data_IF_883547992404
#
_entry.id   IF_883547992404
#
_cell.length_a   1.000
_cell.length_b   1.000
_cell.length_c   1.000
_cell.angle_alpha   90.00
_cell.angle_beta   90.00
_cell.angle_gamma   90.00
#
_symmetry.space_group_name_H-M   'P 1'
#
loop_
_entity.id
_entity.type
_entity.pdbx_description
1 polymer ?
#
# COMPACT_ATOMS: atom_id res chain seq x y z
N UNK A 1 15.89 14.93 11.21
CA UNK A 1 15.16 14.83 12.11
C UNK A 1 14.16 14.96 12.57
N UNK A 2 13.81 16.47 12.55
CA UNK A 2 12.96 17.19 12.83
C UNK A 2 11.37 16.69 11.80
N UNK A 3 11.94 16.95 10.79
CA UNK A 3 11.18 16.55 9.29
C UNK A 3 10.38 14.96 9.71
N UNK A 4 11.24 14.37 10.37
CA UNK A 4 10.85 12.40 10.30
C UNK A 4 9.78 12.89 11.14
N UNK A 5 10.44 13.05 12.77
CA UNK A 5 9.39 13.50 13.57
C UNK A 5 8.10 14.22 13.48
N UNK A 6 7.76 15.31 12.83
CA UNK A 6 6.97 16.02 12.47
C UNK A 6 5.32 15.14 11.98
N UNK A 7 6.44 14.14 10.77
CA UNK A 7 5.42 13.49 9.80
C UNK A 7 5.48 12.38 10.67
N UNK A 8 6.06 11.51 11.51
CA UNK A 8 5.83 10.61 12.61
C UNK A 8 4.17 11.25 13.31
N UNK A 9 4.35 12.04 13.72
CA UNK A 9 3.27 13.00 14.48
C UNK A 9 1.96 13.12 14.18
N UNK A 10 1.73 14.03 12.62
CA UNK A 10 1.35 14.13 11.89
C UNK A 10 -0.04 12.24 11.49
N UNK A 11 1.16 11.86 11.31
CA UNK A 11 0.09 10.19 10.84
C UNK A 11 0.03 9.63 12.33
N UNK A 12 0.41 9.92 13.31
CA UNK A 12 -0.09 8.96 14.46
C UNK A 12 -1.18 9.93 14.46
N UNK A 13 -1.55 11.55 14.53
CA UNK A 13 -2.97 11.87 14.88
C UNK A 13 -3.82 12.00 14.06
N UNK A 14 -3.50 11.51 12.56
CA UNK A 14 -4.74 10.86 11.98
C UNK A 14 -5.23 8.95 12.14
N UNK A 15 -4.27 8.41 13.03
CA UNK A 15 -4.17 7.40 13.13
C UNK A 15 -4.87 7.39 14.55
N UNK A 16 -4.98 8.00 15.25
CA UNK A 16 -5.87 8.36 16.52
C UNK A 16 -7.33 8.81 16.12
N UNK A 17 -7.26 9.70 15.24
CA UNK A 17 -8.18 10.30 14.90
C UNK A 17 -9.44 9.08 13.88
N UNK A 18 -8.71 8.27 13.84
CA UNK A 18 -9.27 7.28 12.82
C UNK A 18 -9.76 5.79 14.15
N UNK A 19 -8.90 5.96 15.13
CA UNK A 19 -9.85 5.47 16.06
C UNK A 19 -10.50 6.05 16.87
N UNK A 20 -10.59 7.47 17.22
CA UNK A 20 -11.93 7.96 17.52
C UNK A 20 -13.30 7.87 16.79
N UNK A 21 -13.59 7.78 15.54
CA UNK A 21 -14.28 7.57 14.32
C UNK A 21 -15.21 6.23 14.54
N UNK A 22 -13.64 4.85 14.32
CA UNK A 22 -14.38 3.94 14.45
C UNK A 22 -15.11 3.71 15.74
N UNK A 23 -14.40 4.29 16.77
CA UNK A 23 -15.19 4.17 18.26
C UNK A 23 -16.57 4.78 18.38
N UNK A 24 -16.80 5.66 17.61
CA UNK A 24 -18.05 6.28 17.46
C UNK A 24 -18.92 6.06 16.66
N UNK A 25 -18.67 5.42 15.37
CA UNK A 25 -19.54 4.44 14.70
C UNK A 25 -19.99 3.00 15.38
N UNK A 26 -18.91 2.80 16.14
CA UNK A 26 -19.34 0.99 16.92
C UNK A 26 -20.35 1.71 18.09
N UNK A 27 -20.29 3.15 18.53
CA UNK A 27 -21.07 3.30 19.90
C UNK A 27 -20.62 3.19 20.87
N UNK A 28 -18.91 3.18 20.85
CA UNK A 28 -17.83 2.60 21.66
C UNK A 28 -18.14 4.02 22.60
N UNK A 29 -17.82 5.33 21.98
CA UNK A 29 -17.81 7.24 22.50
C UNK A 29 -19.33 7.45 22.68
N UNK A 30 -19.39 8.35 23.11
CA UNK A 30 -20.52 9.19 22.84
C UNK A 30 -20.38 10.55 21.95
N UNK A 31 -21.17 10.98 21.20
CA UNK A 31 -20.83 11.93 19.82
C UNK A 31 -20.09 13.17 20.88
N UNK A 32 -20.25 13.91 21.86
CA UNK A 32 -20.11 14.84 22.62
C UNK A 32 -18.43 14.61 23.01
N UNK A 33 -18.42 13.47 23.63
CA UNK A 33 -16.89 13.25 24.05
C UNK A 33 -15.94 12.80 22.61
N UNK A 34 -16.70 12.43 21.09
CA UNK A 34 -15.90 12.33 20.25
C UNK A 34 -15.45 13.98 19.70
N UNK A 35 -16.33 14.39 19.92
CA UNK A 35 -15.68 15.77 19.65
C UNK A 35 -15.00 16.75 20.31
N UNK A 36 -15.27 16.54 21.82
CA UNK A 36 -13.77 16.76 22.48
C UNK A 36 -12.62 16.48 22.55
N UNK A 37 -12.98 15.34 22.20
CA UNK A 37 -11.47 14.69 21.82
C UNK A 37 -10.04 15.02 20.88
N UNK A 38 -11.61 15.26 19.80
CA UNK A 38 -11.21 15.86 18.12
C UNK A 38 -10.72 17.16 18.59
N UNK A 39 -11.48 17.78 18.87
CA UNK A 39 -11.15 19.20 19.07
C UNK A 39 -9.40 19.56 20.07
N UNK A 40 -9.35 18.69 21.03
CA UNK A 40 -8.50 18.54 21.61
C UNK A 40 -7.03 18.19 20.54
N UNK A 41 -7.01 17.08 19.93
CA UNK A 41 -6.12 16.59 19.18
C UNK A 41 -6.12 17.78 18.04
N UNK A 42 -6.72 18.46 17.24
CA UNK A 42 -6.78 19.35 16.22
C UNK A 42 -5.84 20.68 16.93
N UNK A 43 -6.13 20.83 17.99
CA UNK A 43 -5.67 22.27 18.79
C UNK A 43 -4.48 21.55 19.18
N UNK A 44 -4.13 20.29 19.47
CA UNK A 44 -2.75 20.28 20.06
C UNK A 44 -1.87 20.09 18.26
N UNK A 45 -2.28 19.59 17.92
CA UNK A 45 -1.54 20.12 16.33
C UNK A 45 -0.88 21.24 15.96
N UNK A 46 -2.19 21.98 16.12
CA UNK A 46 -2.27 23.99 15.74
C UNK A 46 -0.82 24.48 16.25
N UNK A 47 -1.03 24.25 18.13
CA UNK A 47 -0.01 24.73 19.58
C UNK A 47 1.53 23.91 19.37
N UNK A 48 1.63 22.85 18.47
CA UNK A 48 3.05 22.00 18.32
C UNK A 48 3.11 22.66 17.02
N UNK A 49 2.64 22.87 15.69
CA UNK A 49 2.70 23.50 14.45
C UNK A 49 3.38 21.77 13.92
N UNK A 50 2.59 21.11 13.96
CA UNK A 50 2.43 19.83 13.32
C UNK A 50 1.60 19.60 11.95
N UNK A 51 0.79 20.57 12.38
CA UNK A 51 -0.55 21.07 11.26
C UNK A 51 0.09 21.16 9.99
N UNK A 52 1.03 22.17 10.26
CA UNK A 52 1.47 22.53 8.45
C UNK A 52 2.56 22.16 8.21
N UNK A 53 2.77 20.57 8.24
CA UNK A 53 3.68 19.26 7.78
C UNK A 53 2.56 18.12 7.23
N UNK A 54 1.31 18.28 7.77
CA UNK A 54 0.06 17.40 7.40
C UNK A 54 0.16 17.73 6.03
N UNK A 55 -0.37 16.45 5.13
CA UNK A 55 -0.79 17.07 3.59
C UNK A 55 -2.14 17.59 3.72
N UNK A 56 -2.37 18.07 2.30
CA UNK A 56 -3.63 19.01 1.96
C UNK A 56 -5.23 17.41 2.27
N UNK A 57 -4.65 16.20 1.86
CA UNK A 57 -5.84 15.10 2.13
C UNK A 57 -6.08 14.87 3.29
N UNK A 58 -4.63 14.85 4.75
CA UNK A 58 -4.61 14.87 6.37
C UNK A 58 -5.03 16.22 6.94
N UNK A 59 -5.33 16.93 6.24
CA UNK A 59 -5.63 18.46 6.94
C UNK A 59 -6.76 18.11 6.76
N UNK A 60 -7.30 18.15 5.70
CA UNK A 60 -8.82 17.66 5.32
C UNK A 60 -9.49 16.81 6.64
N UNK A 61 -8.72 15.47 6.24
CA UNK A 61 -9.42 14.68 7.44
C UNK A 61 -9.79 14.89 8.99
N UNK A 62 -8.18 15.88 9.45
CA UNK A 62 -8.39 16.00 10.69
C UNK A 62 -8.92 17.18 10.72
N UNK A 63 -9.33 17.60 9.86
CA UNK A 63 -10.19 19.15 10.29
C UNK A 63 -11.70 18.59 10.27
N UNK A 64 -12.21 17.87 9.60
CA UNK A 64 -13.79 17.09 9.22
C UNK A 64 -14.43 16.74 10.54
N UNK A 65 -15.35 16.85 10.89
CA UNK A 65 -16.12 16.83 12.00
C UNK A 65 -16.05 15.76 12.40
N UNK A 66 -16.19 15.06 13.50
CA UNK A 66 -16.69 13.29 14.30
C UNK A 66 -17.80 12.97 13.48
N UNK A 67 -17.45 11.81 12.89
CA UNK A 67 -18.68 11.16 12.28
C UNK A 67 -18.76 11.30 10.27
N UNK A 68 -18.11 12.24 10.35
CA UNK A 68 -17.91 12.48 8.73
C UNK A 68 -16.89 11.95 8.19
N UNK A 69 -16.17 10.66 8.56
CA UNK A 69 -15.28 10.10 7.59
C UNK A 69 -16.31 9.10 7.18
N UNK A 70 -15.84 8.63 6.16
CA UNK A 70 -16.18 7.31 5.09
C UNK A 70 -15.53 6.43 5.32
N UNK A 71 -16.20 5.13 5.14
CA UNK A 71 -15.49 4.00 5.08
C UNK A 71 -13.75 3.81 4.58
N UNK A 72 -13.99 4.62 3.06
CA UNK A 72 -12.81 4.70 1.85
C UNK A 72 -12.04 5.48 3.21
N UNK A 73 -11.94 6.43 3.53
CA UNK A 73 -10.88 7.59 5.16
C UNK A 73 -10.46 6.78 5.75
N UNK A 74 -11.23 5.59 6.43
CA UNK A 74 -10.99 4.79 7.56
C UNK A 74 -9.71 3.63 6.81
N UNK A 75 -10.01 3.52 5.28
CA UNK A 75 -8.90 2.05 5.09
C UNK A 75 -8.05 2.98 4.57
N UNK A 76 -7.74 4.49 3.93
CA UNK A 76 -7.06 4.95 3.69
C UNK A 76 -5.86 5.86 5.23
N UNK A 77 -6.73 5.77 6.33
CA UNK A 77 -6.07 5.85 7.31
C UNK A 77 -5.02 4.75 8.06
N UNK A 78 -5.41 4.04 7.87
CA UNK A 78 -5.36 2.34 8.34
C UNK A 78 -3.83 1.94 7.81
N UNK A 79 -3.95 2.17 6.20
CA UNK A 79 -2.71 1.79 5.59
C UNK A 79 -1.75 2.52 5.69
N UNK A 80 -1.79 4.40 6.53
CA UNK A 80 -0.89 4.87 7.23
C UNK A 80 -0.06 4.15 8.33
N UNK A 81 -0.16 2.53 9.11
CA UNK A 81 0.09 2.36 9.88
C UNK A 81 1.03 1.75 10.13
N UNK A 82 1.27 1.14 8.15
CA UNK A 82 2.64 0.19 8.35
C UNK A 82 3.93 1.88 8.04
N UNK A 83 3.66 2.80 7.37
CA UNK A 83 4.45 3.66 7.25
C UNK A 83 4.85 4.04 8.46
N UNK A 84 3.83 4.51 9.31
CA UNK A 84 4.52 5.23 10.90
C UNK A 84 5.33 4.40 11.51
N UNK A 85 4.93 2.99 11.55
CA UNK A 85 5.70 1.96 11.94
C UNK A 85 7.05 1.90 11.34
N UNK A 86 7.62 2.33 9.93
CA UNK A 86 8.67 2.24 9.28
C UNK A 86 9.68 3.52 10.09
N UNK A 87 8.81 4.48 9.83
CA UNK A 87 9.59 5.94 10.63
C UNK A 87 10.23 5.94 12.21
N UNK A 88 8.66 5.33 12.92
CA UNK A 88 9.44 5.05 14.17
C UNK A 88 10.67 4.12 14.59
N UNK A 89 10.99 2.58 13.38
CA UNK A 89 11.95 2.44 13.59
C UNK A 89 13.16 2.86 12.97
N UNK A 90 12.88 3.79 12.06
CA UNK A 90 13.54 4.42 11.20
C UNK A 90 15.11 5.47 12.12
N UNK A 91 14.08 6.29 13.18
CA UNK A 91 13.92 6.87 13.95
C UNK A 91 14.93 6.28 15.43
N UNK A 92 15.04 5.39 15.68
CA UNK A 92 15.01 4.38 16.28
C UNK A 92 13.82 4.64 17.70
N UNK A 93 12.93 4.83 17.66
CA UNK A 93 11.84 4.59 18.65
C UNK A 93 11.19 3.46 18.91
N UNK A 94 10.90 2.41 18.04
CA UNK A 94 10.73 0.91 17.71
C UNK A 94 11.51 0.23 17.16
N UNK A 95 11.52 -1.23 17.77
CA UNK A 95 12.09 -2.33 17.24
C UNK A 95 11.25 -2.53 15.11
N UNK A 96 12.31 -3.15 14.59
CA UNK A 96 11.98 -3.53 13.29
C UNK A 96 10.52 -4.21 13.41
N UNK A 97 9.28 -3.99 12.23
CA UNK A 97 8.23 -4.67 12.61
C UNK A 97 8.56 -5.88 11.87
N UNK A 98 7.63 -6.68 11.62
CA UNK A 98 7.59 -8.23 11.38
C UNK A 98 7.55 -8.39 9.95
N UNK A 99 8.31 -8.89 8.96
CA UNK A 99 8.49 -8.96 7.37
C UNK A 99 7.22 -8.91 6.71
N UNK A 100 6.78 -10.39 7.87
CA UNK A 100 5.09 -10.91 7.29
C UNK A 100 3.91 -10.55 7.67
N UNK A 101 3.97 -9.80 8.89
CA UNK A 101 2.65 -9.60 8.77
C UNK A 101 2.98 -7.56 9.23
N UNK A 102 1.02 -7.01 8.76
CA UNK A 102 1.21 -5.50 8.94
C UNK A 102 1.23 -5.07 10.35
N UNK A 103 1.61 -3.90 10.73
CA UNK A 103 2.01 -3.29 12.13
C UNK A 103 0.69 -3.13 12.49
N UNK A 104 0.17 -2.94 13.88
CA UNK A 104 -0.60 -2.61 14.74
C UNK A 104 -0.61 -0.96 15.50
N UNK A 105 -1.97 -0.63 15.07
CA UNK A 105 -2.37 0.75 15.74
C UNK A 105 -1.91 0.86 17.04
N UNK A 106 -2.05 0.14 18.28
CA UNK A 106 -1.47 0.27 19.71
C UNK A 106 -0.17 0.14 19.70
N UNK A 107 0.80 -0.53 18.76
CA UNK A 107 2.06 -0.62 19.02
C UNK A 107 2.45 0.44 18.04
N UNK A 108 2.07 1.21 17.14
CA UNK A 108 2.62 2.41 16.92
C UNK A 108 2.39 3.98 17.61
N UNK A 109 1.07 4.18 18.21
CA UNK A 109 0.32 4.77 18.70
C UNK A 109 0.93 4.77 20.48
N UNK A 110 1.26 3.90 20.57
CA UNK A 110 2.01 3.81 22.04
C UNK A 110 3.31 4.50 22.03
N UNK A 111 3.85 4.71 20.72
CA UNK A 111 5.39 5.42 21.32
C UNK A 111 5.29 6.80 20.84
N UNK A 112 4.12 7.69 20.52
CA UNK A 112 3.74 8.94 20.30
C UNK A 112 3.62 9.75 21.75
N UNK A 113 4.18 10.84 21.99
CA UNK A 113 3.62 11.80 22.63
C UNK A 113 2.22 12.47 22.36
N UNK A 114 1.16 11.97 21.91
CA UNK A 114 -0.14 12.65 20.85
C UNK A 114 -0.75 13.63 22.42
N UNK A 115 -1.12 14.24 21.99
CA UNK A 115 -1.87 14.99 23.45
C UNK A 115 -0.58 16.01 24.23
N UNK A 116 0.66 15.73 23.99
CA UNK A 116 2.00 16.06 25.04
C UNK A 116 2.51 16.85 24.43
N UNK A 117 3.31 17.69 24.89
CA UNK A 117 4.53 18.40 24.40
C UNK A 117 5.51 17.67 23.78
N UNK A 118 5.99 18.16 22.88
CA UNK A 118 6.79 17.16 21.59
C UNK A 118 8.14 17.75 21.38
N UNK A 119 8.40 18.41 22.23
CA UNK A 119 9.88 19.28 21.84
C UNK A 119 10.88 17.71 22.86
N UNK A 120 11.06 16.96 23.86
CA UNK A 120 11.55 15.92 24.29
C UNK A 120 11.65 15.38 23.62
N UNK A 121 10.64 14.53 22.71
CA UNK A 121 10.76 13.90 21.74
C UNK A 121 11.37 14.01 20.65
N UNK A 122 11.56 15.18 20.29
CA UNK A 122 12.13 15.33 18.52
C UNK A 122 14.10 15.31 19.08
N UNK A 123 14.12 15.82 20.44
CA UNK A 123 15.51 15.41 20.96
C UNK A 123 15.86 14.83 20.99
N UNK A 124 15.56 13.40 21.52
CA UNK A 124 15.50 11.94 21.92
C UNK A 124 15.94 11.19 20.46
N UNK A 125 15.42 12.10 19.20
CA UNK A 125 15.38 11.12 18.44
C UNK A 125 16.71 11.03 17.21
N UNK A 126 16.80 9.49 16.88
CA UNK A 126 18.14 9.45 16.08
C UNK A 126 17.88 8.40 14.60
N UNK A 127 17.72 9.18 13.73
CA UNK A 127 17.69 8.33 12.40
C UNK A 127 18.55 7.59 12.18
N UNK A 128 18.30 6.37 11.77
CA UNK A 128 19.40 4.94 11.31
C UNK A 128 20.22 5.43 10.36
N UNK A 129 21.62 5.18 10.15
CA UNK A 129 22.28 5.34 9.24
C UNK A 129 21.54 5.16 7.85
N UNK A 130 21.80 5.51 6.58
CA UNK A 130 21.39 5.58 5.16
C UNK A 130 21.48 3.94 5.04
N UNK A 131 22.80 3.63 4.46
CA UNK A 131 23.28 2.32 4.57
C UNK A 131 22.42 0.97 5.23
N UNK A 132 21.73 1.21 6.33
CA UNK A 132 20.70 0.57 7.31
C UNK A 132 18.92 0.53 6.45
N UNK A 133 19.27 1.84 6.64
CA UNK A 133 17.77 2.40 5.27
C UNK A 133 17.64 1.93 3.97
N UNK A 134 18.34 2.02 2.91
CA UNK A 134 18.56 1.84 1.68
C UNK A 134 18.39 0.47 1.96
N UNK A 135 19.19 -0.24 2.70
CA UNK A 135 18.75 -2.06 2.57
C UNK A 135 17.58 -2.71 2.75
N UNK A 136 16.66 -1.75 3.62
CA UNK A 136 15.56 -2.03 4.05
C UNK A 136 14.27 -1.72 3.04
N UNK A 137 14.99 -0.13 2.32
CA UNK A 137 14.23 0.07 1.61
C UNK A 137 14.00 -0.67 0.29
N UNK A 138 15.43 -1.63 0.01
CA UNK A 138 15.29 -2.47 -1.34
C UNK A 138 14.67 -3.38 -0.88
N UNK A 139 13.93 -3.90 0.67
CA UNK A 139 13.88 -5.58 0.70
C UNK A 139 12.51 -5.06 0.49
N UNK A 140 11.94 -3.78 0.75
CA UNK A 140 10.29 -3.27 0.47
C UNK A 140 10.03 -2.99 -1.25
N UNK A 141 10.66 -2.53 -1.34
CA UNK A 141 10.66 -2.39 -3.03
C UNK A 141 10.51 -3.54 -3.76
N UNK A 142 11.57 -4.72 -3.68
CA UNK A 142 11.35 -5.72 -3.71
C UNK A 142 10.70 -6.75 -3.67
N UNK A 143 9.75 -6.51 -2.35
CA UNK A 143 8.66 -7.41 -1.52
C UNK A 143 7.33 -7.19 -2.64
N UNK A 144 7.23 -5.26 -2.64
CA UNK A 144 5.55 -4.79 -3.52
C UNK A 144 6.23 -4.88 -5.38
N UNK A 145 6.73 -5.16 -5.61
CA UNK A 145 7.57 -5.79 -7.07
C UNK A 145 7.22 -7.23 -7.42
N UNK A 146 7.35 -8.11 -6.03
CA UNK A 146 7.18 -9.39 -6.03
C UNK A 146 5.35 -9.97 -6.01
N UNK A 147 4.75 -8.76 -5.21
CA UNK A 147 3.43 -9.13 -4.70
C UNK A 147 2.86 -8.64 -6.18
N UNK A 148 3.22 -7.62 -7.02
CA UNK A 148 2.72 -7.44 -8.57
C UNK A 148 2.63 -8.06 -9.44
N UNK A 149 4.28 -9.16 -9.60
CA UNK A 149 4.57 -10.50 -10.17
C UNK A 149 3.51 -11.37 -10.12
N UNK A 150 3.36 -11.80 -8.62
CA UNK A 150 1.46 -12.76 -7.96
C UNK A 150 0.52 -12.09 -8.55
N UNK A 151 0.30 -10.77 -8.69
CA UNK A 151 -1.10 -10.30 -9.59
C UNK A 151 -1.02 -10.48 -11.33
N UNK A 152 0.38 -10.10 -11.74
CA UNK A 152 0.14 -10.41 -12.95
C UNK A 152 0.06 -11.92 -13.34
N UNK A 153 0.65 -12.96 -12.46
CA UNK A 153 0.24 -14.05 -12.81
C UNK A 153 -0.70 -14.67 -12.72
N UNK A 154 -1.72 -14.56 -11.33
CA UNK A 154 -3.57 -14.44 -11.40
C UNK A 154 -3.93 -14.14 -12.98
N UNK A 155 -3.65 -12.77 -13.12
CA UNK A 155 -4.16 -12.38 -14.64
C UNK A 155 -3.74 -12.92 -15.79
N UNK A 156 -2.58 -13.10 -15.83
CA UNK A 156 -2.28 -14.68 -16.91
C UNK A 156 -3.40 -15.96 -16.76
N UNK A 157 -3.09 -16.49 -15.85
CA UNK A 157 -3.79 -17.64 -15.76
C UNK A 157 -5.40 -17.32 -15.62
N UNK A 158 -6.25 -16.68 -15.37
CA UNK A 158 -6.98 -15.95 -15.90
C UNK A 158 -7.41 -16.13 -17.52
N UNK A 159 -6.44 -15.65 -17.99
CA UNK A 159 -6.33 -15.56 -19.52
C UNK A 159 -6.86 -14.13 -20.02
N UNK A 160 -6.17 -13.04 -18.86
CA UNK A 160 -6.40 -11.69 -19.43
C UNK A 160 -5.44 -11.13 -19.68
N UNK A 161 -5.25 -10.31 -21.06
CA UNK A 161 -4.19 -9.54 -21.69
C UNK A 161 -3.38 -8.94 -20.41
N UNK A 162 -2.60 -8.89 -20.36
CA UNK A 162 -1.63 -8.61 -19.42
C UNK A 162 -0.49 -8.21 -20.35
N UNK A 163 -0.35 -6.47 -20.22
CA UNK A 163 1.36 -6.33 -20.87
C UNK A 163 1.97 -6.54 -19.64
N UNK A 164 2.95 -7.04 -20.18
CA UNK A 164 4.38 -7.06 -18.91
C UNK A 164 5.38 -6.42 -19.16
N UNK A 165 6.06 -5.39 -18.64
CA UNK A 165 6.97 -5.13 -18.69
C UNK A 165 8.64 -5.17 -19.55
N UNK A 166 8.82 -6.83 -19.69
CA UNK A 166 9.42 -7.57 -19.93
C UNK A 166 8.54 -8.40 -20.43
N UNK A 167 9.19 -9.14 -21.99
CA UNK A 167 8.78 -10.41 -22.39
C UNK A 167 9.33 -11.61 -21.70
N UNK A 168 8.18 -12.19 -21.70
CA UNK A 168 8.77 -13.36 -20.78
C UNK A 168 9.47 -14.73 -21.29
N UNK A 169 9.24 -14.59 -22.58
CA UNK A 169 9.74 -15.00 -23.68
C UNK A 169 11.69 -15.19 -24.11
N UNK A 170 11.76 -13.59 -23.73
CA UNK A 170 13.06 -13.11 -24.45
C UNK A 170 13.92 -13.37 -22.70
N UNK A 171 13.65 -13.83 -21.83
CA UNK A 171 14.19 -14.25 -20.47
C UNK A 171 14.37 -15.99 -20.31
N UNK A 172 13.37 -16.57 -20.88
CA UNK A 172 13.02 -17.89 -20.74
C UNK A 172 14.66 -18.76 -20.62
N UNK A 173 15.63 -18.56 -21.68
CA UNK A 173 16.78 -19.31 -21.70
C UNK A 173 17.72 -19.06 -20.74
N UNK A 174 17.43 -17.87 -19.58
CA UNK A 174 18.34 -17.49 -18.62
C UNK A 174 17.80 -18.48 -17.62
N UNK A 175 16.60 -18.66 -17.55
CA UNK A 175 15.70 -18.93 -16.42
C UNK A 175 15.98 -20.71 -16.38
N UNK A 176 15.73 -21.31 -17.57
CA UNK A 176 16.30 -22.52 -17.91
C UNK A 176 17.16 -22.67 -17.54
N UNK A 177 18.36 -22.26 -17.55
CA UNK A 177 20.00 -22.03 -16.95
C UNK A 177 20.20 -22.13 -15.59
N UNK A 178 18.94 -21.50 -14.68
CA UNK A 178 18.82 -21.31 -13.46
C UNK A 178 18.14 -22.46 -12.74
N UNK A 179 17.78 -23.48 -13.86
CA UNK A 179 16.58 -24.69 -13.69
C UNK A 179 15.34 -24.34 -13.22
N UNK A 180 14.48 -23.45 -14.30
CA UNK A 180 13.74 -23.25 -14.49
C UNK A 180 13.00 -24.44 -15.79
N UNK A 181 11.86 -25.31 -15.05
CA UNK A 181 11.09 -26.01 -15.96
C UNK A 181 10.36 -25.49 -17.24
N UNK A 182 10.47 -24.57 -18.25
CA UNK A 182 9.16 -23.89 -19.26
C UNK A 182 8.41 -25.38 -19.70
N UNK A 183 8.62 -26.46 -20.09
CA UNK A 183 8.40 -27.54 -20.63
C UNK A 183 6.94 -27.55 -19.94
N UNK A 184 7.31 -28.32 -18.42
CA UNK A 184 6.27 -28.66 -16.83
C UNK A 184 5.62 -27.18 -16.91
N UNK A 185 6.13 -25.75 -17.20
CA UNK A 185 4.88 -24.75 -16.56
C UNK A 185 3.87 -24.70 -17.98
N UNK A 186 4.65 -24.73 -18.82
CA UNK A 186 3.63 -24.40 -20.25
C UNK A 186 2.45 -25.77 -20.15
N UNK A 187 2.64 -27.19 -19.67
CA UNK A 187 1.60 -27.96 -19.98
C UNK A 187 1.00 -27.46 -18.91
N UNK A 188 0.85 -26.48 -17.57
CA UNK A 188 0.11 -26.40 -16.43
C UNK A 188 -1.39 -25.17 -17.34
N UNK A 189 -0.78 -24.99 -18.44
CA UNK A 189 -2.27 -23.44 -18.97
C UNK A 189 -1.44 -23.35 -20.13
N UNK A 190 -0.52 -23.85 -20.78
CA UNK A 190 -0.03 -23.32 -22.32
C UNK A 190 0.73 -21.77 -21.99
N UNK A 191 0.21 -20.96 -23.14
CA UNK A 191 1.61 -19.93 -22.44
C UNK A 191 1.13 -19.18 -21.16
N UNK A 192 0.15 -18.88 -20.81
CA UNK A 192 -0.82 -18.62 -19.42
C UNK A 192 -0.01 -19.10 -18.82
N UNK A 193 0.49 -20.74 -18.50
CA UNK A 193 0.95 -21.84 -17.41
C UNK A 193 2.75 -21.13 -17.48
N UNK A 194 3.04 -20.69 -18.71
CA UNK A 194 4.30 -20.24 -18.81
C UNK A 194 4.45 -19.21 -17.97
N UNK A 195 3.94 -18.08 -18.41
CA UNK A 195 3.87 -16.79 -18.13
C UNK A 195 4.15 -16.65 -16.46
N UNK A 196 3.07 -17.18 -16.07
CA UNK A 196 2.81 -17.25 -14.48
C UNK A 196 3.55 -18.23 -13.79
N UNK A 197 4.16 -19.25 -14.48
CA UNK A 197 5.62 -20.21 -13.33
C UNK A 197 6.68 -19.52 -13.59
N UNK A 198 6.77 -18.32 -14.71
CA UNK A 198 8.07 -17.75 -14.61
C UNK A 198 8.28 -16.87 -13.72
N UNK A 199 7.09 -15.76 -13.77
CA UNK A 199 7.14 -14.77 -12.88
C UNK A 199 7.51 -15.42 -11.43
N UNK A 200 6.58 -16.24 -10.70
CA UNK A 200 6.78 -17.23 -9.92
C UNK A 200 8.06 -17.78 -8.77
N UNK A 201 8.72 -18.43 -10.29
CA UNK A 201 10.11 -18.56 -10.35
C UNK A 201 11.31 -17.58 -9.87
N UNK A 202 10.67 -16.24 -10.50
CA UNK A 202 12.14 -14.98 -10.27
C UNK A 202 11.79 -14.25 -9.11
N UNK A 203 10.42 -14.52 -8.51
CA UNK A 203 9.88 -14.34 -7.39
C UNK A 203 10.76 -15.04 -6.04
N UNK A 204 10.97 -16.52 -6.21
CA UNK A 204 11.38 -17.46 -5.39
C UNK A 204 13.37 -16.85 -5.32
N UNK A 205 13.59 -16.45 -7.08
CA UNK A 205 15.07 -16.21 -6.98
C UNK A 205 15.25 -15.19 -5.98
N UNK A 206 14.42 -13.71 -6.45
CA UNK A 206 14.53 -13.07 -5.41
C UNK A 206 14.79 -13.09 -3.69
N UNK A 207 13.41 -14.00 -3.39
CA UNK A 207 13.42 -14.65 -2.13
C UNK A 207 14.61 -15.17 -1.23
N UNK A 208 15.68 -15.53 -2.09
CA UNK A 208 16.47 -16.34 -2.27
C UNK A 208 17.94 -15.53 -2.39
N UNK A 209 17.89 -14.38 -2.81
CA UNK A 209 18.66 -13.17 -2.58
C UNK A 209 18.72 -12.79 -1.31
N UNK A 210 17.17 -12.22 -0.81
CA UNK A 210 17.24 -11.33 0.33
C UNK A 210 17.59 -12.53 1.58
N UNK A 211 17.36 -13.91 1.52
CA UNK A 211 17.19 -15.07 2.57
C UNK A 211 18.96 -14.87 2.68
N UNK A 212 20.02 -14.10 1.85
CA UNK A 212 21.73 -14.54 1.51
C UNK A 212 21.58 -13.61 2.53
N UNK A 213 21.15 -12.68 2.42
CA UNK A 213 21.39 -11.05 3.01
C UNK A 213 20.80 -11.20 4.68
N UNK A 214 20.08 -12.33 4.74
CA UNK A 214 19.34 -12.24 6.07
C UNK A 214 17.93 -11.13 6.16
N UNK A 215 17.62 -10.70 5.31
CA UNK A 215 16.75 -9.63 5.12
C UNK A 215 14.64 -10.34 5.34
N UNK A 216 15.27 -11.61 4.27
CA UNK A 216 13.76 -12.30 4.62
C UNK A 216 13.82 -13.67 4.98
N UNK A 217 12.93 -14.49 5.57
CA UNK A 217 13.19 -15.62 6.02
C UNK A 217 12.05 -16.38 5.30
N UNK A 218 12.67 -16.65 3.65
CA UNK A 218 11.20 -17.45 2.99
C UNK A 218 10.33 -18.57 3.45
N UNK A 219 9.00 -18.50 3.48
CA UNK A 219 8.20 -19.75 3.42
C UNK A 219 8.11 -20.52 1.78
N UNK A 220 8.03 -21.27 1.83
CA UNK A 220 7.84 -22.47 0.98
C UNK A 220 9.11 -22.01 -0.53
N UNK A 221 9.83 -21.18 0.06
CA UNK A 221 10.98 -20.31 -1.33
C UNK A 221 10.25 -19.16 -1.57
N UNK A 222 9.24 -18.87 -1.11
CA UNK A 222 8.80 -17.42 -1.82
C UNK A 222 8.85 -16.43 -0.40
N UNK A 223 8.20 -15.41 -1.06
CA UNK A 223 8.03 -14.63 0.28
C UNK A 223 7.03 -14.75 1.06
N UNK A 224 7.30 -14.47 2.77
CA UNK A 224 6.19 -15.10 3.42
C UNK A 224 5.08 -13.73 4.36
N UNK A 225 4.03 -13.77 3.59
CA UNK A 225 2.85 -13.32 4.51
C UNK A 225 2.29 -14.28 5.53
N UNK A 226 1.68 -13.58 6.34
CA UNK A 226 0.99 -14.38 7.80
C UNK A 226 1.10 -16.18 7.71
N UNK A 227 2.79 -16.36 7.43
CA UNK A 227 3.06 -17.55 7.31
C UNK A 227 2.87 -18.48 6.41
N UNK A 228 2.14 -18.16 5.24
CA UNK A 228 1.99 -18.22 3.97
C UNK A 228 2.97 -17.63 2.64
N UNK A 229 3.03 -18.75 1.80
CA UNK A 229 3.83 -18.03 1.09
C UNK A 229 2.94 -16.90 -0.04
N UNK A 230 3.74 -16.14 -0.93
CA UNK A 230 2.97 -14.96 -1.60
C UNK A 230 2.22 -15.87 -2.51
N UNK A 231 2.27 -16.48 -3.39
CA UNK A 231 2.01 -17.44 -4.28
C UNK A 231 0.87 -18.66 -3.54
N UNK A 232 0.58 -18.58 -2.31
CA UNK A 232 -0.19 -19.05 -1.77
C UNK A 232 -1.71 -18.86 -1.15
N UNK A 233 -1.61 -17.10 -1.31
CA UNK A 233 -2.27 -16.31 -0.95
C UNK A 233 -3.85 -16.18 -1.58
N UNK A 234 -4.64 -16.06 -0.83
CA UNK A 234 -5.75 -15.58 -1.58
C UNK A 234 -5.95 -13.97 -1.85
N UNK A 235 -6.88 -13.45 -2.35
CA UNK A 235 -7.05 -11.98 -3.25
C UNK A 235 -6.46 -10.72 -2.00
N UNK A 236 -7.65 -11.73 -0.85
CA UNK A 236 -7.29 -10.16 0.48
C UNK A 236 -5.89 -10.17 1.01
N UNK A 237 -5.82 -11.20 1.40
CA UNK A 237 -4.18 -11.40 1.50
C UNK A 237 -2.98 -10.64 1.02
N UNK A 238 -3.16 -10.61 -0.42
CA UNK A 238 -2.36 -10.33 -1.48
C UNK A 238 -2.61 -8.99 -1.65
N UNK A 239 -3.50 -8.31 -1.45
CA UNK A 239 -3.90 -7.01 -2.06
C UNK A 239 -3.14 -5.89 -0.23
N UNK A 240 -3.17 -7.29 0.56
CA UNK A 240 -2.90 -6.65 2.43
C UNK A 240 -1.50 -6.53 2.16
N UNK A 241 -0.61 -7.60 1.57
CA UNK A 241 0.69 -7.93 1.21
C UNK A 241 1.12 -6.82 0.57
N UNK A 242 0.63 -6.49 -0.54
CA UNK A 242 0.96 -5.29 -1.38
C UNK A 242 0.57 -4.07 -0.87
N UNK A 243 -0.29 -3.67 -0.07
CA UNK A 243 -0.89 -2.10 0.83
C UNK A 243 1.00 -2.10 1.65
N UNK A 244 0.63 -3.09 2.64
CA UNK A 244 2.20 -3.02 3.56
C UNK A 244 3.59 -3.01 3.02
N UNK A 245 3.80 -3.58 1.82
CA UNK A 245 4.94 -3.45 1.29
C UNK A 245 5.12 -2.33 0.28
N UNK A 246 3.85 -1.61 -0.03
CA UNK A 246 3.86 -0.09 -0.52
C UNK A 246 4.43 0.71 0.66
N UNK A 247 3.60 0.77 1.63
CA UNK A 247 3.87 1.88 2.83
C UNK A 247 5.04 1.75 3.38
N UNK A 248 5.73 0.60 3.46
CA UNK A 248 6.86 0.61 4.00
C UNK A 248 8.18 1.04 3.13
N UNK A 249 7.77 0.59 2.10
CA UNK A 249 9.00 0.93 1.09
C UNK A 249 8.56 2.63 0.74
N UNK A 250 7.62 3.29 0.40
CA UNK A 250 7.30 4.70 0.60
C UNK A 250 7.60 5.35 2.19
N UNK A 251 7.15 5.08 2.88
CA UNK A 251 8.08 5.66 4.49
C UNK A 251 9.39 5.04 4.39
N UNK A 252 10.64 4.74 3.89
CA UNK A 252 11.82 4.96 3.57
C UNK A 252 12.26 5.67 2.51
N UNK A 253 11.75 5.34 1.42
CA UNK A 253 11.74 5.87 0.30
C UNK A 253 12.34 7.57 0.82
N UNK A 254 10.92 8.47 1.59
CA UNK A 254 11.22 9.69 1.87
C UNK A 254 12.14 9.85 2.95
N UNK A 255 12.46 9.58 3.88
CA UNK A 255 13.21 9.13 4.91
C UNK A 255 14.67 9.35 4.48
N UNK A 256 14.75 8.63 2.89
CA UNK A 256 16.54 8.57 2.40
C UNK A 256 16.38 10.02 1.33
N UNK A 257 15.17 10.49 0.79
CA UNK A 257 15.16 11.72 -0.73
C UNK A 257 14.33 12.66 -0.34
N UNK A 258 13.51 12.66 0.52
CA UNK A 258 12.74 13.59 1.22
C UNK A 258 11.09 13.42 -0.24
N UNK A 259 11.16 14.89 -0.46
CA UNK A 259 9.93 15.04 -1.67
C UNK A 259 8.72 15.49 -0.66
N UNK A 260 7.75 15.83 -1.45
CA UNK A 260 6.07 15.79 -0.50
C UNK A 260 5.65 13.80 -0.17
N UNK A 261 5.13 14.09 0.96
CA UNK A 261 4.34 12.60 1.22
C UNK A 261 3.54 12.79 0.55
N UNK A 262 2.86 13.06 -0.63
CA UNK A 262 1.68 12.80 -1.05
C UNK A 262 2.49 12.95 -2.69
N UNK A 263 3.21 13.17 -3.05
CA UNK A 263 4.21 13.11 -4.45
C UNK A 263 4.28 12.23 -5.25
N UNK A 264 4.07 10.92 -4.24
CA UNK A 264 4.28 9.93 -5.29
C UNK A 264 3.24 10.48 -6.89
N UNK A 265 3.66 10.43 -7.56
CA UNK A 265 3.07 10.13 -8.73
C UNK A 265 2.87 8.93 -8.50
N UNK A 266 1.29 8.39 -8.41
CA UNK A 266 0.34 7.46 -8.93
C UNK A 266 1.07 7.90 -10.37
N UNK A 267 2.00 6.80 -10.91
CA UNK A 267 1.60 6.83 -12.16
C UNK A 267 0.58 6.81 -13.23
N UNK A 268 0.76 8.04 -13.61
CA UNK A 268 -0.57 8.53 -14.44
C UNK A 268 -0.79 7.76 -15.52
N UNK A 269 -0.18 5.76 -15.69
CA UNK A 269 -0.08 4.96 -16.42
C UNK A 269 -1.97 4.61 -16.68
N UNK A 270 -2.48 5.09 -15.35
CA UNK A 270 -3.81 4.06 -15.70
C UNK A 270 -4.60 5.20 -16.58
N UNK A 271 -4.62 6.86 -16.65
CA UNK A 271 -5.59 7.85 -17.06
C UNK A 271 -5.43 7.88 -18.59
N UNK A 272 -4.36 7.63 -18.76
CA UNK A 272 -4.24 7.64 -20.53
C UNK A 272 -4.56 6.58 -21.09
N UNK A 273 -5.10 5.47 -20.35
CA UNK A 273 -5.81 4.31 -20.93
C UNK A 273 -7.29 4.06 -20.93
N UNK A 274 -7.68 5.57 -20.48
CA UNK A 274 -9.22 5.97 -19.87
C UNK A 274 -9.68 7.33 -21.03
N UNK A 275 -8.67 7.29 -21.66
CA UNK A 275 -8.76 8.69 -22.57
C UNK A 275 -9.42 8.17 -24.24
N UNK A 276 -8.47 7.05 -24.43
CA UNK A 276 -9.06 6.68 -25.60
C UNK A 276 -10.29 6.35 -25.56
N UNK A 277 -11.04 6.13 -24.55
CA UNK A 277 -12.43 5.92 -24.86
C UNK A 277 -12.45 6.47 -26.63
N UNK A 278 -12.88 5.46 -27.39
CA UNK A 278 -13.63 5.29 -28.33
C UNK A 278 -14.27 6.40 -28.67
N UNK A 279 -14.25 7.12 -29.68
CA UNK A 279 -15.30 8.03 -30.24
C UNK A 279 -16.31 7.24 -30.53
N UNK A 280 -17.31 6.77 -29.44
CA UNK A 280 -18.59 5.77 -29.41
C UNK A 280 -19.55 6.69 -30.31
N UNK A 281 -19.44 6.72 -31.71
CA UNK A 281 -20.64 7.29 -33.10
C UNK A 281 -21.74 6.78 -32.20
N UNK A 282 -22.58 7.57 -32.02
CA UNK A 282 -23.95 7.17 -31.72
C UNK A 282 -24.00 7.00 -32.76
N UNK A 283 -24.89 5.49 -33.29
CA UNK A 283 -25.47 5.07 -34.19
C UNK A 283 -26.61 5.98 -34.62
N UNK A 284 -27.19 6.37 -34.99
CA UNK A 284 -28.66 7.29 -35.15
C UNK A 284 -29.27 5.92 -34.79
N UNK A 285 -30.17 5.78 -33.90
CA UNK A 285 -31.42 4.94 -33.55
C UNK A 285 -32.59 5.24 -34.54
N UNK A 286 -32.72 4.66 -35.93
CA UNK A 286 -33.71 4.72 -36.71
C UNK A 286 -34.63 4.17 -36.08
N UNK A 287 -35.22 5.57 -35.56
CA UNK A 287 -36.67 5.86 -35.36
C UNK A 287 -37.69 5.43 -36.59
N UNK A 288 -37.60 4.70 -36.68
CA UNK A 288 -38.35 3.72 -37.64
C UNK A 288 -39.49 3.20 -36.62
N UNK A 289 -40.45 3.97 -35.93
CA UNK A 289 -41.41 3.43 -35.43
C UNK A 289 -42.82 3.65 -36.44
N UNK A 290 -43.20 2.37 -36.55
CA UNK A 290 -43.97 2.49 -37.57
C UNK A 290 -45.44 2.33 -36.62
N UNK A 291 -45.99 3.52 -36.26
CA UNK A 291 -47.20 3.38 -35.33
C UNK A 291 -48.24 2.97 -36.57
N UNK A 292 -48.64 1.83 -36.85
CA UNK A 292 -49.73 0.88 -37.40
C UNK A 292 -50.71 1.29 -36.72
N UNK A 293 -51.62 2.61 -37.17
CA UNK A 293 -52.93 2.54 -36.73
C UNK A 293 -54.08 2.03 -38.13
N UNK A 294 -54.12 0.81 -37.46
CA UNK A 294 -54.71 -0.25 -38.78
C UNK A 294 -56.55 -0.47 -38.23
N UNK A 295 -57.21 0.74 -38.27
CA UNK A 295 -58.47 0.27 -38.46
C UNK A 295 -59.22 -0.78 -38.91
N UNK A 296 -60.46 -1.39 -38.54
CA UNK A 296 -61.57 -1.92 -39.08
C UNK A 296 -61.72 -3.30 -38.90
N UNK A 297 -62.80 -3.93 -38.70
CA UNK A 297 -63.87 -5.11 -38.82
C UNK A 297 -64.68 -5.24 -37.64
#
# INVERSE_FOLDING_TARGET
>A
PEQVASRMLALGAVLERAQIERDLAAKRIAPDKARAKVAALTKWLEDEGIMDVATSLEQDLLSAEPGDWLEEDLDLAWVATDALAMLLWAAGQAPLPAVDQPATVDAVLGRLPLEKPTAGFIEQMAVKPSEELERHRDLWETYLWRCEQESSARLALAGEDVEFEFDVESILDELEKDGFDAKAAKSKGGQAGLTAEALRFLGRKAAAKLAATKLLTPVSGDFPFRGKALSALDDEDLQAATSMAHERHHALDWVLNGGEWDDLEVDELSDEALEEGEDFDEEPIDEDYDDGSGEGG
#
